data_IF_323595324488
#
_entry.id   IF_323595324488
#
_cell.length_a   1.000
_cell.length_b   1.000
_cell.length_c   1.000
_cell.angle_alpha   90.00
_cell.angle_beta   90.00
_cell.angle_gamma   90.00
#
_symmetry.space_group_name_H-M   'P 1'
#
loop_
_entity.id
_entity.type
_entity.pdbx_description
1 polymer ?
#
# COMPACT_ATOMS: atom_id res chain seq x y z
N UNK A 1 -3.65 19.78 -1.59
CA UNK A 1 -4.56 18.58 -1.33
C UNK A 1 -5.65 18.02 -1.16
N UNK A 2 -6.29 19.16 -0.81
CA UNK A 2 -8.18 18.78 -1.17
C UNK A 2 -8.97 18.23 -2.76
N UNK A 3 -8.17 18.91 -3.77
CA UNK A 3 -8.51 18.10 -5.42
C UNK A 3 -7.51 16.91 -5.48
N UNK A 4 -6.84 16.32 -4.73
CA UNK A 4 -6.06 15.11 -4.72
C UNK A 4 -6.81 14.18 -4.03
N UNK A 5 -7.54 14.43 -2.95
CA UNK A 5 -8.30 13.71 -2.18
C UNK A 5 -9.20 13.62 -3.08
N UNK A 6 -9.95 14.57 -3.63
CA UNK A 6 -11.20 14.61 -4.37
C UNK A 6 -10.99 13.84 -5.34
N UNK A 7 -10.38 13.56 -6.54
CA UNK A 7 -9.64 12.95 -7.10
C UNK A 7 -9.57 11.69 -7.14
N UNK A 8 -9.25 10.84 -5.92
CA UNK A 8 -8.67 9.83 -5.47
C UNK A 8 -9.99 9.24 -4.99
N UNK A 9 -10.77 9.73 -4.67
CA UNK A 9 -11.97 9.49 -4.18
C UNK A 9 -13.07 9.13 -5.23
N UNK A 10 -13.02 9.91 -6.14
CA UNK A 10 -13.69 9.97 -7.23
C UNK A 10 -13.26 8.24 -8.20
N UNK A 11 -11.74 8.24 -8.47
CA UNK A 11 -11.79 6.69 -8.64
C UNK A 11 -11.89 6.16 -8.03
N UNK A 12 -11.83 5.77 -7.11
CA UNK A 12 -12.51 4.92 -6.00
C UNK A 12 -13.57 4.23 -6.00
N UNK A 13 -14.89 5.67 -5.87
CA UNK A 13 -16.21 5.50 -6.45
C UNK A 13 -16.49 4.77 -8.25
N UNK A 14 -15.19 4.90 -8.99
CA UNK A 14 -15.46 3.93 -10.49
C UNK A 14 -15.53 3.20 -10.28
N UNK A 15 -14.78 2.38 -9.21
CA UNK A 15 -13.76 1.02 -9.41
C UNK A 15 -12.82 1.27 -10.21
N UNK A 16 -11.72 1.87 -10.21
CA UNK A 16 -10.58 2.47 -11.82
C UNK A 16 -9.61 2.90 -10.51
N UNK A 17 -9.38 2.99 -9.22
CA UNK A 17 -8.39 3.13 -8.30
C UNK A 17 -7.03 2.53 -8.64
N UNK A 18 -6.96 1.07 -8.67
CA UNK A 18 -5.97 0.31 -9.02
C UNK A 18 -5.19 0.33 -10.10
N UNK A 19 -6.17 1.35 -11.16
CA UNK A 19 -5.19 1.18 -12.78
C UNK A 19 -4.31 2.42 -12.91
N UNK A 20 -5.26 3.56 -11.55
CA UNK A 20 -4.17 4.81 -11.63
C UNK A 20 -2.92 4.80 -10.66
N UNK A 21 -2.08 5.12 -11.85
CA UNK A 21 -0.59 5.62 -10.99
C UNK A 21 -0.37 6.31 -10.36
N UNK A 22 0.59 6.20 -8.75
CA UNK A 22 0.25 6.90 -7.76
C UNK A 22 1.43 7.97 -8.23
N UNK A 23 0.78 9.12 -7.63
CA UNK A 23 1.56 10.43 -7.91
C UNK A 23 1.90 11.04 -6.01
N UNK A 24 2.75 12.15 -6.49
CA UNK A 24 3.37 13.31 -5.47
C UNK A 24 2.11 13.44 -4.63
N UNK A 25 1.62 13.22 -3.47
CA UNK A 25 1.03 14.00 -2.94
C UNK A 25 -0.35 12.84 -2.04
N UNK A 26 -0.60 11.10 -2.65
CA UNK A 26 -1.33 10.92 -2.29
C UNK A 26 -1.32 10.18 -0.92
N UNK A 27 -0.37 10.55 -0.21
CA UNK A 27 0.05 10.26 1.31
C UNK A 27 -1.03 11.30 1.76
N UNK A 28 -0.67 12.69 1.43
CA UNK A 28 -1.50 13.38 2.11
C UNK A 28 -2.98 13.44 1.87
N UNK A 29 -3.38 12.93 0.52
CA UNK A 29 -4.47 12.73 0.31
C UNK A 29 -5.71 11.70 0.55
N UNK A 30 -4.81 10.55 1.19
CA UNK A 30 -5.23 9.55 2.16
C UNK A 30 -5.56 10.01 3.55
N UNK A 31 -4.31 10.90 4.02
CA UNK A 31 -4.72 11.87 5.24
C UNK A 31 -6.16 12.53 5.41
N UNK A 32 -6.19 13.13 4.18
CA UNK A 32 -7.29 13.80 3.76
C UNK A 32 -8.71 12.95 3.67
N UNK A 33 -8.91 12.03 3.22
CA UNK A 33 -10.03 11.11 2.97
C UNK A 33 -10.39 10.64 4.27
N UNK A 34 -9.20 10.19 5.58
CA UNK A 34 -9.43 9.43 6.27
C UNK A 34 -10.38 10.85 7.60
N UNK A 35 -9.59 12.25 7.21
CA UNK A 35 -10.49 13.10 7.96
C UNK A 35 -11.62 13.36 7.66
N UNK A 36 -12.22 13.18 6.57
CA UNK A 36 -13.54 13.65 5.85
C UNK A 36 -14.27 12.64 6.38
N UNK A 37 -13.71 11.01 5.80
CA UNK A 37 -15.05 10.16 5.46
C UNK A 37 -14.83 8.99 6.41
N UNK A 38 -14.05 8.86 7.33
CA UNK A 38 -13.76 7.43 8.19
C UNK A 38 -13.06 6.60 7.71
N UNK A 39 -13.61 5.18 8.28
CA UNK A 39 -12.34 4.29 7.93
C UNK A 39 -12.81 3.55 6.78
N UNK A 40 -13.80 3.53 6.35
CA UNK A 40 -14.87 3.34 4.81
C UNK A 40 -13.75 3.24 3.47
N UNK A 41 -13.35 4.47 3.78
CA UNK A 41 -12.35 4.68 2.59
C UNK A 41 -11.18 4.26 2.61
N UNK A 42 -10.24 4.15 3.91
CA UNK A 42 -9.16 4.21 4.21
C UNK A 42 -8.87 2.29 3.51
N UNK A 43 -9.81 1.68 3.44
CA UNK A 43 -8.92 0.63 3.22
C UNK A 43 -8.79 0.19 1.79
N UNK A 44 -9.22 0.41 0.61
CA UNK A 44 -9.02 0.56 -1.25
C UNK A 44 -8.16 1.70 -0.91
N UNK A 45 -8.08 2.71 -0.90
CA UNK A 45 -6.68 3.76 -0.70
C UNK A 45 -5.34 2.79 -0.10
N UNK A 46 -5.51 2.18 0.95
CA UNK A 46 -4.36 1.78 1.97
C UNK A 46 -3.58 0.69 0.80
N UNK A 47 -4.67 -0.33 0.47
CA UNK A 47 -4.08 -1.23 -0.44
C UNK A 47 -3.65 -1.20 -1.61
N UNK A 48 -4.39 0.43 -2.27
CA UNK A 48 -3.65 0.75 -3.42
C UNK A 48 -1.95 1.23 -3.25
N UNK A 49 -1.78 2.24 -1.90
CA UNK A 49 -1.11 2.79 -1.67
C UNK A 49 0.12 1.51 -1.45
N UNK A 50 -0.20 0.70 -0.79
CA UNK A 50 0.41 -0.26 -0.64
C UNK A 50 1.33 -1.45 -1.58
N UNK A 51 -0.18 -1.75 -2.71
CA UNK A 51 0.61 -2.48 -3.76
C UNK A 51 1.63 -1.61 -4.82
N UNK A 52 1.02 -0.44 -4.40
CA UNK A 52 1.84 1.03 -5.51
C UNK A 52 3.28 0.71 -4.93
N UNK A 53 3.63 0.99 -3.46
CA UNK A 53 4.75 1.08 -3.15
C UNK A 53 5.75 -0.16 -3.37
N UNK A 54 5.20 -1.30 -3.55
CA UNK A 54 5.57 -2.62 -3.51
C UNK A 54 6.01 -3.29 -4.79
N UNK A 55 5.11 -2.26 -6.05
CA UNK A 55 5.44 -2.68 -7.30
C UNK A 55 6.37 -1.56 -7.92
N UNK A 56 6.91 -0.71 -6.98
CA UNK A 56 7.40 0.65 -7.66
C UNK A 56 6.58 1.42 -8.61
N UNK A 57 5.75 1.45 -8.54
CA UNK A 57 4.46 1.94 -9.54
C UNK A 57 4.58 3.78 -9.34
N UNK A 58 4.82 4.39 -10.60
CA UNK A 58 3.94 6.02 -10.50
C UNK A 58 5.19 6.85 -10.19
N UNK A 59 5.31 7.49 -9.14
CA UNK A 59 6.31 8.55 -7.57
C UNK A 59 7.30 7.81 -7.10
N UNK A 60 6.59 6.47 -6.97
CA UNK A 60 7.61 5.28 -6.15
C UNK A 60 8.63 4.83 -6.95
N UNK A 61 8.48 4.84 -8.61
CA UNK A 61 9.84 4.43 -9.16
C UNK A 61 10.92 5.23 -8.56
N UNK A 62 11.40 6.34 -7.72
CA UNK A 62 11.91 6.82 -7.14
C UNK A 62 11.92 6.53 -5.59
N UNK A 63 13.44 5.92 -5.48
CA UNK A 63 14.22 5.49 -3.97
C UNK A 63 13.43 6.57 -2.97
N UNK A 64 13.84 8.04 -3.09
CA UNK A 64 13.98 8.99 -2.15
C UNK A 64 12.30 9.37 -2.13
N UNK A 65 11.55 8.97 -2.97
CA UNK A 65 9.80 8.53 -2.77
C UNK A 65 9.44 7.47 -2.11
N UNK A 66 10.24 6.33 -2.03
CA UNK A 66 9.70 5.35 -1.13
C UNK A 66 10.55 5.32 0.08
N UNK A 67 11.25 6.14 0.54
CA UNK A 67 12.11 6.04 2.09
C UNK A 67 11.22 7.62 2.70
N UNK A 68 10.63 8.55 2.01
CA UNK A 68 9.86 9.66 2.14
C UNK A 68 8.36 9.09 2.78
N UNK A 69 7.86 7.83 2.11
CA UNK A 69 6.72 7.05 1.94
C UNK A 69 6.84 6.61 3.55
N UNK A 70 7.75 5.95 4.13
CA UNK A 70 8.25 4.84 5.46
C UNK A 70 7.74 6.43 6.61
N UNK A 71 7.85 7.48 6.24
CA UNK A 71 7.51 8.91 7.51
C UNK A 71 6.46 9.51 7.18
N UNK A 72 5.45 8.91 6.15
CA UNK A 72 4.46 9.44 5.43
C UNK A 72 3.03 8.58 5.94
N UNK A 73 3.87 7.67 5.36
CA UNK A 73 2.30 6.49 5.79
C UNK A 73 1.70 5.13 6.81
N UNK A 74 1.00 5.49 7.60
CA UNK A 74 0.90 4.75 8.67
C UNK A 74 1.51 3.11 8.80
N UNK A 75 2.04 2.34 9.79
CA UNK A 75 2.25 1.31 9.52
C UNK A 75 1.33 0.48 9.40
N UNK A 76 0.25 0.65 9.48
CA UNK A 76 -0.34 -1.18 9.10
C UNK A 76 -0.16 -0.86 7.32
N UNK A 77 -0.15 0.06 6.40
CA UNK A 77 -0.20 0.36 4.85
C UNK A 77 1.77 -0.11 4.63
N UNK A 78 2.69 0.02 5.34
CA UNK A 78 4.43 0.03 5.44
C UNK A 78 4.01 -1.25 5.64
N UNK A 79 3.36 -2.19 6.95
CA UNK A 79 3.40 -3.52 7.26
C UNK A 79 3.19 -4.65 5.70
N UNK A 80 1.80 -3.88 5.22
CA UNK A 80 1.30 -4.33 4.27
C UNK A 80 2.07 -4.77 2.81
N UNK A 81 2.81 -3.82 2.35
CA UNK A 81 3.56 -3.14 1.64
C UNK A 81 4.55 -4.15 1.62
N UNK A 82 5.38 -4.44 3.08
CA UNK A 82 6.59 -5.19 3.43
C UNK A 82 5.88 -7.08 3.20
N UNK A 83 4.72 -7.28 3.54
CA UNK A 83 4.03 -8.86 3.56
C UNK A 83 4.40 -8.92 1.87
N UNK A 84 3.70 -8.06 0.96
CA UNK A 84 3.59 -8.29 -0.47
C UNK A 84 4.75 -8.14 -1.48
N UNK A 85 6.02 -7.57 -0.62
CA UNK A 85 7.24 -7.60 -0.79
C UNK A 85 7.87 -8.95 -0.98
N UNK A 86 7.50 -9.18 0.48
CA UNK A 86 8.25 -10.66 1.08
C UNK A 86 7.64 -11.89 0.02
N UNK A 87 6.24 -11.93 -0.11
CA UNK A 87 5.35 -13.12 -1.05
C UNK A 87 6.24 -12.65 -2.52
N UNK A 88 6.35 -11.89 -2.72
CA UNK A 88 6.48 -11.57 -4.39
C UNK A 88 8.36 -12.13 -4.50
N UNK A 89 8.81 -11.99 -3.83
CA UNK A 89 10.17 -12.60 -3.81
C UNK A 89 10.20 -14.14 -3.59
N UNK A 90 9.30 -14.36 -2.99
CA UNK A 90 9.14 -15.94 -2.48
C UNK A 90 8.52 -16.35 -3.44
N UNK A 91 7.36 -16.09 -4.35
CA UNK A 91 6.85 -16.44 -5.62
C UNK A 91 6.82 -15.78 -6.70
N UNK A 92 7.67 -15.08 -7.60
CA UNK A 92 7.62 -14.53 -8.59
C UNK A 92 7.50 -14.74 -9.55
N UNK A 93 6.57 -15.66 -9.90
CA UNK A 93 5.17 -15.89 -10.66
C UNK A 93 4.08 -15.92 -10.51
N UNK A 94 3.73 -15.14 -9.04
CA UNK A 94 2.81 -14.57 -8.59
C UNK A 94 2.44 -13.55 -8.89
N UNK A 95 1.40 -12.95 -9.63
CA UNK A 95 1.28 -11.35 -9.53
C UNK A 95 0.93 -10.83 -7.84
N UNK A 96 1.37 -9.75 -8.17
CA UNK A 96 1.05 -9.23 -6.80
C UNK A 96 -0.49 -8.80 -6.42
N UNK A 97 -1.19 -8.74 -7.28
CA UNK A 97 -2.86 -8.60 -7.64
C UNK A 97 -3.21 -9.59 -7.19
N UNK A 98 -2.54 -10.79 -7.53
CA UNK A 98 -3.45 -12.06 -7.01
C UNK A 98 -2.79 -12.70 -5.36
N UNK A 99 -2.46 -12.00 -4.76
CA UNK A 99 -2.19 -11.79 -3.23
C UNK A 99 -3.25 -11.33 -2.58
N UNK A 100 -4.29 -11.25 -2.83
CA UNK A 100 -5.13 -10.68 -1.83
C UNK A 100 -5.50 -10.91 -0.54
N UNK A 101 -4.96 -12.15 -0.18
CA UNK A 101 -5.37 -12.73 0.93
C UNK A 101 -3.93 -11.68 2.26
N UNK A 102 -2.88 -11.14 1.42
CA UNK A 102 -2.21 -10.08 2.22
C UNK A 102 -2.80 -9.15 2.58
N UNK A 103 -3.57 -8.62 2.21
CA UNK A 103 -4.31 -7.42 2.40
C UNK A 103 -4.91 -7.34 3.63
N UNK A 104 -6.12 -9.05 3.88
CA UNK A 104 -7.10 -9.72 4.88
C UNK A 104 -6.08 -9.33 5.88
N UNK A 105 -4.75 -10.18 5.79
CA UNK A 105 -3.67 -10.08 6.67
C UNK A 105 -3.37 -8.81 7.23
N UNK A 106 -3.08 -8.30 6.45
CA UNK A 106 -2.59 -6.48 7.29
C UNK A 106 -3.57 -6.10 8.03
N UNK A 107 -4.96 -6.27 7.45
CA UNK A 107 -6.01 -5.50 8.62
C UNK A 107 -6.44 -6.24 9.58
N UNK A 108 -6.07 -7.41 9.98
CA UNK A 108 -6.14 -8.19 11.25
C UNK A 108 -5.34 -7.78 12.23
N UNK A 109 -3.84 -7.38 11.60
CA UNK A 109 -2.83 -7.20 12.49
C UNK A 109 -1.47 -6.54 11.98
N UNK A 110 -1.59 -5.20 12.43
CA UNK A 110 0.26 -4.81 11.48
C UNK A 110 1.08 -5.02 12.17
N UNK A 111 1.79 -5.36 13.25
CA UNK A 111 2.60 -5.94 13.91
C UNK A 111 2.89 -7.78 13.78
N UNK A 112 1.70 -7.95 13.35
CA UNK A 112 1.73 -9.65 13.26
C UNK A 112 2.11 -9.74 12.17
N UNK A 113 2.18 -8.94 10.76
CA UNK A 113 2.27 -8.93 9.21
C UNK A 113 3.64 -8.32 8.81
N UNK A 114 4.07 -7.17 10.26
CA UNK A 114 5.43 -6.91 9.94
C UNK A 114 6.18 -8.19 10.19
N UNK A 115 5.93 -9.33 11.13
CA UNK A 115 6.28 -10.30 11.91
C UNK A 115 6.84 -11.57 11.10
N UNK A 116 5.64 -11.29 10.38
CA UNK A 116 5.51 -12.65 9.31
C UNK A 116 6.31 -11.41 8.27
N UNK A 117 6.23 -10.76 7.22
CA UNK A 117 7.32 -10.06 6.41
C UNK A 117 8.48 -10.10 7.03
N UNK A 118 8.95 -10.09 8.19
CA UNK A 118 10.48 -10.45 8.48
C UNK A 118 10.87 -12.10 8.67
N UNK A 119 9.87 -12.74 9.02
CA UNK A 119 9.78 -13.87 9.15
C UNK A 119 10.44 -14.37 7.85
N UNK A 120 9.62 -14.65 6.38
CA UNK A 120 9.61 -14.67 5.23
C UNK A 120 10.91 -14.16 4.90
N UNK A 121 11.28 -13.08 4.78
CA UNK A 121 12.85 -12.35 4.86
C UNK A 121 13.80 -13.18 5.06
N UNK A 122 13.73 -13.98 6.09
CA UNK A 122 14.74 -14.28 7.00
C UNK A 122 14.74 -15.73 6.45
N UNK A 123 13.61 -16.64 6.08
CA UNK A 123 13.96 -17.82 5.05
C UNK A 123 14.63 -17.39 4.24
N UNK A 124 14.35 -16.98 3.83
CA UNK A 124 15.02 -16.76 1.45
C UNK A 124 16.74 -16.21 2.09
N UNK A 125 17.15 -15.88 3.24
CA UNK A 125 18.45 -15.21 3.49
C UNK A 125 19.19 -16.64 3.80
N UNK A 126 18.34 -17.79 4.18
CA UNK A 126 19.61 -19.09 4.97
C UNK A 126 19.79 -19.81 3.68
#
# INVERSE_FOLDING_TARGET
MAARADEVQALRELGTLEQAEPREGDEAARDELTRRAGSYVQTDVDGWLAHALTAHLGHYRDPAAREAAAGLLPPPVLAHAALLSALAHLAPDVDVDQLAFAARLAAAGPEATAGLADLLTRIREQ
#
